data_IF_505965871804
#
_entry.id   IF_505965871804
#
_cell.length_a   1.000
_cell.length_b   1.000
_cell.length_c   1.000
_cell.angle_alpha   90.00
_cell.angle_beta   90.00
_cell.angle_gamma   90.00
#
_symmetry.space_group_name_H-M   'P 1'
#
loop_
_entity.id
_entity.type
_entity.pdbx_description
1 polymer ?
#
# COMPACT_ATOMS: atom_id res chain seq x y z
N UNK A 1 8.42 3.62 19.55
CA UNK A 1 7.26 3.59 20.14
C UNK A 1 6.34 3.78 19.31
N UNK A 2 5.15 2.85 18.81
CA UNK A 2 4.32 2.91 17.45
C UNK A 2 3.32 4.48 18.39
N UNK A 3 3.50 4.79 16.94
CA UNK A 3 2.62 6.11 17.09
C UNK A 3 1.03 5.70 17.85
N UNK A 4 1.05 5.83 19.16
CA UNK A 4 -0.09 5.53 19.87
C UNK A 4 -1.18 6.30 18.72
N UNK A 5 -1.94 5.52 17.62
CA UNK A 5 -3.33 6.28 17.39
C UNK A 5 -4.16 7.26 18.32
N UNK A 6 -4.58 8.33 18.48
CA UNK A 6 -5.11 9.13 19.20
C UNK A 6 -6.39 8.61 19.84
N UNK A 7 -7.18 8.73 20.92
CA UNK A 7 -8.62 8.24 20.95
C UNK A 7 -9.41 8.35 20.02
N UNK A 8 -10.33 7.93 19.97
CA UNK A 8 -11.50 8.31 19.06
C UNK A 8 -12.52 9.21 18.87
N UNK A 9 -12.50 9.36 20.41
CA UNK A 9 -13.26 11.01 20.66
C UNK A 9 -12.24 12.20 19.98
N UNK A 10 -11.23 11.84 20.05
CA UNK A 10 -10.25 13.04 19.73
C UNK A 10 -10.12 13.07 18.43
N UNK A 11 -9.86 11.98 17.80
CA UNK A 11 -10.35 12.29 16.19
C UNK A 11 -11.18 12.50 15.67
N UNK A 12 -12.72 12.65 16.00
CA UNK A 12 -13.83 12.33 15.68
C UNK A 12 -14.06 14.34 16.12
N UNK A 13 -13.50 14.82 17.16
CA UNK A 13 -13.87 15.94 17.25
C UNK A 13 -13.12 16.62 16.83
N UNK A 14 -11.42 16.54 16.47
CA UNK A 14 -10.34 17.32 15.69
C UNK A 14 -10.60 17.69 14.13
N UNK A 15 -11.63 16.74 13.51
CA UNK A 15 -11.94 16.43 12.21
C UNK A 15 -13.54 17.31 12.03
N UNK A 16 -14.14 17.31 12.92
CA UNK A 16 -15.48 18.24 12.64
C UNK A 16 -14.95 19.56 13.24
N UNK A 17 -13.91 19.59 13.87
CA UNK A 17 -13.55 21.43 14.00
C UNK A 17 -12.39 21.64 13.44
N UNK A 18 -12.28 20.83 12.37
CA UNK A 18 -11.53 21.32 11.21
C UNK A 18 -12.41 22.27 10.26
N UNK A 19 -11.43 23.46 9.60
CA UNK A 19 -11.99 23.91 8.69
C UNK A 19 -11.32 23.66 7.43
N UNK A 20 -10.52 23.31 7.40
CA UNK A 20 -9.97 22.85 5.88
C UNK A 20 -10.07 21.12 5.44
N UNK A 21 -10.40 20.22 6.56
CA UNK A 21 -10.64 19.03 6.19
C UNK A 21 -11.48 18.90 5.19
N UNK A 22 -12.79 19.58 5.70
CA UNK A 22 -14.38 19.30 4.95
C UNK A 22 -13.80 19.94 3.37
N UNK A 23 -13.25 20.88 3.31
CA UNK A 23 -12.78 21.43 1.94
C UNK A 23 -11.93 20.79 0.83
N UNK A 24 -10.94 20.11 2.00
CA UNK A 24 -10.28 18.82 0.90
C UNK A 24 -11.04 17.96 0.37
N UNK A 25 -11.91 17.18 1.42
CA UNK A 25 -12.68 16.08 1.48
C UNK A 25 -13.74 16.23 0.27
N UNK A 26 -14.40 17.33 0.28
CA UNK A 26 -15.45 17.83 -0.54
C UNK A 26 -14.64 18.17 -1.85
N UNK A 27 -13.72 18.21 -2.10
CA UNK A 27 -13.46 18.72 -3.18
C UNK A 27 -12.57 17.86 -3.95
N UNK A 28 -11.67 17.10 -3.48
CA UNK A 28 -11.09 15.51 -3.83
C UNK A 28 -11.77 14.16 -3.98
N UNK A 29 -12.59 14.01 -3.35
CA UNK A 29 -13.43 12.62 -3.52
C UNK A 29 -14.22 12.74 -4.27
N UNK A 30 -15.50 14.21 -4.65
CA UNK A 30 -16.22 13.94 -5.66
C UNK A 30 -15.29 14.21 -7.34
N UNK A 31 -14.19 14.43 -7.40
CA UNK A 31 -12.89 14.40 -8.20
C UNK A 31 -12.86 12.95 -8.76
N UNK A 32 -12.13 12.17 -7.73
CA UNK A 32 -11.67 10.86 -8.02
C UNK A 32 -12.80 9.80 -8.18
N UNK A 33 -13.93 9.97 -7.30
CA UNK A 33 -15.20 9.00 -7.72
C UNK A 33 -15.65 9.80 -9.45
N UNK A 34 -16.02 10.55 -9.60
CA UNK A 34 -15.87 11.34 -11.50
C UNK A 34 -15.23 10.97 -12.53
N UNK A 35 -13.71 11.07 -12.16
CA UNK A 35 -12.54 10.26 -12.69
C UNK A 35 -13.02 8.90 -12.50
N UNK A 36 -13.59 8.26 -11.61
CA UNK A 36 -13.52 6.52 -11.62
C UNK A 36 -14.83 6.57 -13.14
N UNK A 37 -15.82 7.00 -12.72
CA UNK A 37 -17.04 6.78 -13.41
C UNK A 37 -16.58 7.14 -14.85
N UNK A 38 -15.64 8.05 -15.37
CA UNK A 38 -15.42 8.32 -16.69
C UNK A 38 -14.14 7.14 -17.19
N UNK A 39 -13.45 6.51 -16.36
CA UNK A 39 -12.45 5.29 -17.09
C UNK A 39 -13.57 3.95 -17.02
N UNK A 40 -14.41 3.92 -16.42
CA UNK A 40 -15.74 2.47 -16.84
C UNK A 40 -16.60 3.04 -17.93
N UNK A 41 -16.60 4.62 -18.51
CA UNK A 41 -17.47 4.63 -19.22
C UNK A 41 -17.63 3.95 -20.40
N UNK A 42 -18.85 3.45 -21.27
CA UNK A 42 -18.52 2.54 -22.40
C UNK A 42 -17.85 1.09 -21.68
N UNK A 43 -17.41 0.60 -20.37
CA UNK A 43 -17.17 -1.03 -20.62
C UNK A 43 -18.12 -1.58 -19.43
N UNK A 44 -18.53 -2.59 -19.33
CA UNK A 44 -18.94 -3.58 -18.38
C UNK A 44 -18.78 -3.57 -17.15
N UNK A 45 -18.34 -2.80 -16.22
CA UNK A 45 -18.07 -2.53 -14.98
C UNK A 45 -18.60 -3.59 -14.24
N UNK A 46 -20.41 -4.10 -14.11
CA UNK A 46 -20.70 -5.39 -13.47
C UNK A 46 -20.53 -6.49 -13.98
N UNK A 47 -19.97 -7.06 -15.13
CA UNK A 47 -19.42 -8.35 -16.41
C UNK A 47 -17.99 -8.43 -15.37
N UNK A 48 -16.42 -6.80 -15.27
CA UNK A 48 -15.98 -6.79 -15.09
C UNK A 48 -15.55 -7.32 -13.35
N UNK A 49 -16.61 -6.52 -12.61
CA UNK A 49 -16.51 -6.91 -11.42
C UNK A 49 -16.63 -8.62 -11.12
N UNK A 50 -18.11 -8.83 -11.60
CA UNK A 50 -18.12 -10.21 -11.40
C UNK A 50 -16.98 -10.86 -11.45
N UNK A 51 -16.15 -11.25 -12.61
CA UNK A 51 -15.01 -11.63 -13.19
C UNK A 51 -13.62 -11.49 -12.13
N UNK A 52 -13.18 -10.04 -11.79
CA UNK A 52 -12.94 -9.90 -10.40
C UNK A 52 -12.41 -10.87 -8.98
N UNK A 53 -14.06 -10.45 -9.19
CA UNK A 53 -14.64 -11.32 -7.61
C UNK A 53 -14.50 -12.56 -7.65
N UNK A 54 -15.05 -13.15 -8.55
CA UNK A 54 -14.45 -14.76 -9.06
C UNK A 54 -13.46 -14.82 -8.32
N UNK A 55 -12.75 -14.38 -9.39
CA UNK A 55 -10.99 -14.66 -9.33
C UNK A 55 -10.74 -14.42 -7.76
N UNK A 56 -11.01 -13.78 -7.09
CA UNK A 56 -10.65 -12.99 -5.62
C UNK A 56 -11.25 -14.03 -4.72
N UNK A 57 -12.36 -14.13 -4.64
CA UNK A 57 -13.01 -15.61 -3.80
C UNK A 57 -12.79 -16.79 -4.27
N UNK A 58 -11.89 -17.08 -5.28
CA UNK A 58 -11.55 -18.30 -5.69
C UNK A 58 -10.01 -18.55 -4.92
N UNK A 59 -9.03 -17.20 -5.10
CA UNK A 59 -7.93 -17.35 -4.77
C UNK A 59 -8.02 -17.17 -3.17
N UNK A 60 -8.85 -16.16 -2.41
CA UNK A 60 -8.99 -16.15 -1.34
C UNK A 60 -9.54 -18.02 -0.22
N UNK A 61 -10.07 -18.64 -1.50
CA UNK A 61 -10.27 -19.94 -0.84
C UNK A 61 -9.21 -21.02 -0.70
N UNK A 62 -8.53 -20.99 -2.25
CA UNK A 62 -7.06 -21.67 -2.09
C UNK A 62 -5.86 -20.80 -1.90
N UNK A 63 -6.17 -20.04 -0.69
CA UNK A 63 -4.74 -19.60 -0.18
C UNK A 63 -3.79 -20.44 0.37
N UNK A 64 -4.05 -21.45 0.96
CA UNK A 64 -3.07 -22.40 1.47
C UNK A 64 -2.08 -22.86 0.54
N UNK A 65 -2.81 -23.33 -0.55
CA UNK A 65 -2.36 -24.26 -2.09
C UNK A 65 -1.35 -23.17 -2.75
N UNK A 66 -2.04 -21.93 -2.83
CA UNK A 66 -1.23 -20.85 -3.78
C UNK A 66 0.15 -19.97 -3.00
N UNK A 67 -0.16 -20.57 -1.24
CA UNK A 67 1.04 -19.99 -0.54
C UNK A 67 2.05 -20.79 -1.00
N UNK A 68 1.81 -22.50 -0.96
CA UNK A 68 3.04 -23.93 -1.20
C UNK A 68 3.34 -23.39 -2.33
N UNK A 69 2.33 -23.10 -3.38
CA UNK A 69 2.96 -22.73 -4.96
C UNK A 69 3.43 -21.76 -5.25
N UNK A 70 3.25 -20.70 -4.52
CA UNK A 70 4.38 -19.63 -4.82
C UNK A 70 5.41 -19.42 -4.19
N UNK A 71 5.79 -19.74 -2.80
CA UNK A 71 6.94 -19.99 -2.20
C UNK A 71 8.24 -20.94 -3.11
N UNK A 72 7.28 -22.44 -3.46
CA UNK A 72 8.37 -22.90 -4.30
C UNK A 72 8.55 -22.32 -5.47
N UNK A 73 8.04 -21.60 -6.35
CA UNK A 73 8.34 -21.11 -7.42
C UNK A 73 9.33 -20.20 -7.66
N UNK A 74 8.92 -18.95 -6.26
CA UNK A 74 9.56 -17.87 -5.96
C UNK A 74 11.05 -18.33 -5.81
N UNK A 75 11.44 -19.31 -4.92
CA UNK A 75 12.36 -19.81 -4.25
C UNK A 75 13.65 -19.91 -5.68
N UNK A 76 12.59 -21.34 -6.30
CA UNK A 76 13.25 -21.96 -7.75
C UNK A 76 13.90 -20.41 -8.53
N UNK A 77 13.59 -19.75 -8.46
CA UNK A 77 13.63 -18.53 -9.18
C UNK A 77 14.94 -17.41 -8.53
N UNK A 78 15.27 -18.16 -7.32
CA UNK A 78 16.78 -17.53 -6.38
C UNK A 78 15.85 -15.92 -5.79
N UNK A 79 14.52 -16.22 -5.36
CA UNK A 79 14.28 -15.29 -3.92
C UNK A 79 14.38 -16.51 -2.31
N UNK A 80 14.56 -15.11 -1.57
CA UNK A 80 13.75 -16.26 -0.42
C UNK A 80 12.54 -15.42 0.36
N UNK A 81 11.59 -16.42 0.87
CA UNK A 81 10.45 -16.23 0.49
C UNK A 81 10.20 -16.55 2.27
N UNK A 82 10.29 -15.91 3.42
CA UNK A 82 9.48 -15.97 4.95
C UNK A 82 8.59 -16.07 5.29
N UNK A 83 8.20 -17.63 5.97
CA UNK A 83 6.28 -17.86 5.95
C UNK A 83 5.98 -16.39 6.56
N UNK A 84 4.42 -16.83 6.59
CA UNK A 84 3.48 -16.10 6.61
C UNK A 84 3.91 -15.81 8.68
N UNK A 85 3.29 -14.70 8.77
CA UNK A 85 3.69 -14.41 10.66
C UNK A 85 2.94 -13.12 11.15
N UNK A 86 2.82 -13.09 12.35
CA UNK A 86 2.26 -11.78 12.50
C UNK A 86 3.31 -10.48 12.55
N UNK A 87 2.78 -9.04 12.63
CA UNK A 87 3.46 -7.67 12.61
C UNK A 87 4.52 -8.01 13.71
N UNK A 88 4.65 -8.73 14.53
CA UNK A 88 5.89 -8.76 15.26
C UNK A 88 6.84 -9.09 14.77
N UNK A 89 6.67 -10.56 14.68
CA UNK A 89 7.85 -11.44 13.89
C UNK A 89 7.93 -10.76 11.86
N UNK A 90 7.16 -10.00 11.88
CA UNK A 90 7.36 -9.50 10.66
C UNK A 90 8.03 -8.19 10.30
N UNK A 91 8.34 -7.73 11.46
CA UNK A 91 9.08 -6.41 11.83
C UNK A 91 10.26 -6.92 11.90
N UNK A 92 10.70 -7.85 13.12
CA UNK A 92 12.12 -8.33 13.64
C UNK A 92 12.67 -9.26 12.12
N UNK A 93 11.87 -9.67 11.31
CA UNK A 93 12.65 -10.53 9.90
C UNK A 93 13.51 -9.54 9.38
N UNK A 94 12.31 -8.44 9.18
CA UNK A 94 12.81 -7.22 8.25
C UNK A 94 14.14 -6.53 8.83
N UNK A 95 13.95 -5.96 10.37
CA UNK A 95 15.09 -5.65 10.85
C UNK A 95 16.69 -6.52 11.08
N UNK A 96 16.39 -7.73 11.42
CA UNK A 96 17.74 -9.13 10.56
C UNK A 96 18.09 -9.39 9.60
N UNK A 97 17.41 -8.66 8.76
CA UNK A 97 17.70 -8.99 7.01
C UNK A 97 18.55 -7.69 6.72
N UNK A 98 17.99 -6.15 7.12
CA UNK A 98 18.35 -4.66 6.98
C UNK A 98 20.10 -5.04 7.81
N UNK A 99 19.71 -5.76 9.31
CA UNK A 99 21.26 -5.65 10.21
C UNK A 99 22.45 -6.73 9.66
N UNK A 100 21.96 -7.71 8.69
CA UNK A 100 22.81 -8.62 8.13
C UNK A 100 23.23 -8.08 7.00
N UNK A 101 22.69 -7.34 6.15
CA UNK A 101 23.13 -5.96 5.24
C UNK A 101 24.12 -5.03 5.67
N UNK A 102 24.31 -4.59 7.30
CA UNK A 102 24.83 -3.52 7.48
C UNK A 102 24.07 -2.46 7.10
N UNK A 103 22.84 -2.18 6.41
CA UNK A 103 21.88 -1.09 6.23
C UNK A 103 22.00 0.10 7.15
N UNK A 104 22.02 1.05 6.75
CA UNK A 104 21.62 2.89 7.49
C UNK A 104 20.67 3.10 6.87
N UNK A 105 19.98 3.05 5.52
CA UNK A 105 19.53 4.10 4.83
C UNK A 105 18.40 3.20 4.16
N UNK A 106 17.24 3.15 4.25
CA UNK A 106 16.24 1.98 3.57
C UNK A 106 15.30 3.27 3.19
N UNK A 107 15.40 2.94 1.34
CA UNK A 107 14.04 3.54 0.74
C UNK A 107 12.95 2.74 0.45
N UNK A 108 11.46 3.22 0.67
CA UNK A 108 10.45 2.71 1.12
C UNK A 108 9.16 3.08 -0.07
N UNK A 109 8.59 2.06 -0.41
CA UNK A 109 7.54 2.65 -1.74
C UNK A 109 6.48 2.61 -0.44
N UNK A 110 5.48 3.42 -1.24
CA UNK A 110 3.71 3.16 -0.57
C UNK A 110 3.00 1.74 -0.20
N UNK A 111 3.12 1.12 0.89
CA UNK A 111 2.51 0.21 1.33
C UNK A 111 1.63 0.30 2.73
N UNK A 112 0.65 -0.22 2.20
CA UNK A 112 -0.48 -0.57 3.44
C UNK A 112 -0.11 -1.68 4.31
N UNK A 113 0.81 -2.67 4.07
CA UNK A 113 0.83 -3.87 4.62
C UNK A 113 1.96 -3.44 5.61
N UNK A 114 2.88 -2.34 5.09
CA UNK A 114 4.02 -1.63 6.04
C UNK A 114 3.33 -0.57 6.85
N UNK A 115 2.34 -0.25 6.74
CA UNK A 115 1.38 0.67 7.55
C UNK A 115 0.73 -0.39 8.67
N UNK A 116 0.23 -0.97 8.20
CA UNK A 116 0.01 -1.84 9.25
C UNK A 116 0.26 -2.45 10.12
N UNK A 117 1.51 -2.42 10.09
CA UNK A 117 2.53 -3.34 11.08
C UNK A 117 3.50 -2.21 11.92
N UNK A 118 3.18 -1.01 11.38
CA UNK A 118 4.17 0.33 12.15
C UNK A 118 6.05 -0.03 11.74
N UNK A 119 6.11 -0.52 10.70
CA UNK A 119 7.38 -0.92 10.49
C UNK A 119 8.28 0.36 10.06
N UNK A 120 8.19 1.09 9.90
CA UNK A 120 8.54 2.37 9.75
C UNK A 120 9.23 2.72 10.68
N UNK A 121 8.39 3.24 11.56
CA UNK A 121 8.46 3.62 12.97
C UNK A 121 9.35 2.50 14.13
N UNK A 122 9.16 1.47 14.15
CA UNK A 122 9.83 0.34 14.61
C UNK A 122 11.28 -0.07 14.40
N UNK A 123 11.91 0.42 12.62
CA UNK A 123 13.12 0.68 12.10
C UNK A 123 14.22 1.70 12.09
N UNK A 124 12.93 2.44 12.70
CA UNK A 124 14.13 4.24 13.04
C UNK A 124 13.93 3.97 14.13
N UNK A 125 13.55 3.51 15.08
CA UNK A 125 13.89 3.19 16.46
C UNK A 125 14.98 2.29 16.54
N UNK A 126 15.11 1.85 15.63
CA UNK A 126 16.40 0.68 15.94
C UNK A 126 17.86 1.51 14.66
N UNK A 127 17.24 2.63 14.88
CA UNK A 127 18.47 3.71 14.35
C UNK A 127 18.47 3.67 13.16
N UNK A 128 17.96 3.25 11.89
CA UNK A 128 17.83 3.53 10.56
C UNK A 128 17.19 4.57 10.10
N UNK A 129 17.64 5.19 9.24
CA UNK A 129 17.13 6.10 7.76
C UNK A 129 16.32 5.79 7.13
N UNK A 130 14.75 5.90 7.27
CA UNK A 130 13.79 5.14 6.49
C UNK A 130 13.19 6.60 5.88
N UNK A 131 13.24 6.33 4.71
CA UNK A 131 12.85 7.18 3.93
C UNK A 131 11.51 6.90 2.48
N UNK A 132 10.27 7.21 2.99
CA UNK A 132 9.07 7.39 2.06
C UNK A 132 9.42 7.81 1.09
N UNK A 133 8.98 7.18 -0.22
CA UNK A 133 9.34 7.55 -1.58
C UNK A 133 8.17 8.30 -2.55
N UNK A 134 6.73 7.78 -2.11
CA UNK A 134 5.81 8.48 -2.70
C UNK A 134 5.29 9.76 -2.03
N UNK A 135 5.23 10.50 -2.75
CA UNK A 135 4.73 12.52 -2.49
C UNK A 135 4.15 12.12 -1.09
N UNK A 136 2.96 11.72 -1.21
CA UNK A 136 2.09 12.03 -0.11
C UNK A 136 2.21 11.04 1.09
N UNK A 137 3.27 10.02 0.94
CA UNK A 137 3.64 8.86 2.43
C UNK A 137 4.65 10.21 2.69
N UNK A 138 5.66 10.65 1.94
CA UNK A 138 7.00 11.76 2.13
C UNK A 138 6.29 12.75 3.21
N UNK A 139 5.55 13.69 2.64
CA UNK A 139 4.67 14.69 3.16
C UNK A 139 4.00 13.95 4.48
N UNK A 140 3.27 12.92 4.83
CA UNK A 140 3.14 11.99 5.83
C UNK A 140 4.03 12.26 6.94
N UNK A 141 5.27 11.37 6.96
CA UNK A 141 6.67 11.21 6.94
C UNK A 141 6.40 12.18 7.74
N UNK A 142 6.94 13.61 7.08
CA UNK A 142 7.64 14.56 7.46
C UNK A 142 6.87 15.69 8.07
N UNK A 143 5.85 15.67 8.35
CA UNK A 143 4.98 15.90 9.30
C UNK A 143 4.44 14.92 10.45
N UNK A 144 4.66 13.61 10.70
CA UNK A 144 4.52 12.80 11.80
C UNK A 144 3.19 12.79 11.68
N UNK A 145 2.83 12.42 10.49
CA UNK A 145 0.84 11.79 10.89
C UNK A 145 1.02 10.78 10.20
N UNK A 146 -0.31 9.96 10.36
CA UNK A 146 -0.91 8.84 9.89
C UNK A 146 -1.77 9.22 8.41
N UNK A 147 -1.47 8.44 7.52
CA UNK A 147 -2.21 8.38 6.37
C UNK A 147 -3.45 8.63 6.65
N UNK A 148 -4.15 9.69 5.51
CA UNK A 148 -4.89 9.72 6.08
C UNK A 148 -6.51 8.99 4.95
N UNK A 149 -5.76 8.73 3.95
CA UNK A 149 -6.38 8.11 2.67
C UNK A 149 -5.91 7.00 2.33
N UNK A 150 -6.43 6.03 2.02
CA UNK A 150 -5.54 4.35 1.24
C UNK A 150 -4.96 4.59 -0.13
N UNK A 151 -5.32 6.00 -0.88
CA UNK A 151 -4.55 6.18 -2.01
C UNK A 151 -3.91 7.21 -1.96
N UNK A 152 -4.71 8.32 -1.44
CA UNK A 152 -4.12 9.96 -1.50
C UNK A 152 -3.76 10.06 -0.33
N UNK A 153 -2.94 9.58 0.71
CA UNK A 153 -2.43 9.62 1.95
C UNK A 153 -2.44 10.56 2.99
N UNK A 154 -1.74 12.31 2.09
CA UNK A 154 -1.08 13.11 2.52
C UNK A 154 -3.06 14.57 2.01
N UNK A 155 -3.96 13.71 1.58
CA UNK A 155 -5.01 14.46 1.29
C UNK A 155 -5.71 15.66 2.04
N UNK A 156 -5.49 15.60 3.42
CA UNK A 156 -5.38 16.33 4.52
C UNK A 156 -4.63 17.71 4.74
N UNK A 157 -3.44 17.47 3.93
CA UNK A 157 -2.60 18.18 3.87
C UNK A 157 -2.53 19.52 2.53
N UNK A 158 -2.72 20.95 3.22
CA UNK A 158 -2.68 21.87 2.25
C UNK A 158 -1.20 22.36 1.66
N UNK A 159 -1.31 22.99 0.49
CA UNK A 159 -0.18 23.17 -0.34
C UNK A 159 0.96 24.05 0.62
N UNK A 160 0.40 25.17 0.93
CA UNK A 160 0.93 25.78 2.08
C UNK A 160 1.56 25.13 3.23
N UNK A 161 1.41 23.96 3.70
CA UNK A 161 1.60 23.14 4.63
C UNK A 161 2.83 21.96 3.81
N UNK A 162 2.15 22.00 2.57
CA UNK A 162 3.49 20.73 1.86
C UNK A 162 4.98 21.90 1.64
N UNK A 163 4.47 23.13 1.37
CA UNK A 163 5.84 24.07 1.27
C UNK A 163 6.41 23.48 2.03
N UNK A 164 5.64 24.54 3.68
CA UNK A 164 6.72 23.98 5.04
C UNK A 164 7.27 22.59 5.12
N UNK A 165 6.84 22.29 5.10
CA UNK A 165 7.06 20.89 4.88
C UNK A 165 8.40 20.17 4.25
N UNK A 166 8.22 20.10 3.12
CA UNK A 166 9.35 19.97 2.36
C UNK A 166 10.38 21.00 2.48
N UNK A 167 10.06 22.07 2.76
CA UNK A 167 11.36 23.51 2.93
C UNK A 167 11.83 22.91 4.13
N UNK A 168 11.35 22.16 5.18
CA UNK A 168 12.13 22.23 6.22
C UNK A 168 12.92 20.83 6.09
N UNK A 169 13.02 20.10 5.20
CA UNK A 169 14.26 18.84 5.34
C UNK A 169 15.19 19.40 3.57
N UNK A 170 14.56 20.30 3.04
CA UNK A 170 15.67 21.03 1.85
C UNK A 170 16.22 21.81 1.78
N UNK A 171 15.89 22.79 3.48
CA UNK A 171 16.56 24.05 3.56
C UNK A 171 16.18 25.41 2.70
N UNK A 172 15.36 25.46 1.98
CA UNK A 172 14.37 25.87 0.99
C UNK A 172 13.67 26.38 1.27
N UNK A 173 13.47 27.73 0.88
CA UNK A 173 11.98 28.71 1.21
C UNK A 173 11.25 28.63 0.36
N UNK A 174 10.44 27.44 -0.04
CA UNK A 174 9.41 27.02 -1.52
C UNK A 174 7.90 27.70 -1.59
N UNK A 175 7.57 28.34 -3.13
CA UNK A 175 5.78 28.98 -2.66
C UNK A 175 5.27 27.64 -3.09
N UNK A 176 4.22 27.72 -2.19
CA UNK A 176 2.71 26.73 -2.34
C UNK A 176 2.29 26.31 -3.74
N UNK A 177 3.02 26.77 -4.83
CA UNK A 177 3.17 25.79 -6.43
C UNK A 177 3.77 24.49 -6.36
N UNK A 178 2.27 23.54 -6.84
CA UNK A 178 2.74 22.42 -7.32
C UNK A 178 4.41 21.92 -7.66
N UNK A 179 4.24 22.45 -8.99
CA UNK A 179 5.24 22.29 -9.87
C UNK A 179 6.72 22.44 -8.97
N UNK A 180 7.05 23.50 -8.39
CA UNK A 180 7.70 23.62 -7.47
C UNK A 180 8.51 22.91 -6.41
N UNK A 181 7.43 22.21 -5.76
CA UNK A 181 7.39 21.31 -4.27
C UNK A 181 7.57 20.24 -5.29
N UNK A 182 7.04 19.59 -5.95
CA UNK A 182 7.58 18.16 -7.02
C UNK A 182 8.82 18.01 -7.18
N UNK A 183 9.23 19.27 -7.69
CA UNK A 183 10.69 19.38 -7.98
C UNK A 183 11.78 19.16 -6.81
N UNK A 184 11.39 20.00 -5.72
CA UNK A 184 12.22 20.18 -4.64
C UNK A 184 12.05 18.28 -4.03
N UNK A 185 10.93 18.02 -3.87
CA UNK A 185 11.04 16.58 -3.44
C UNK A 185 11.65 15.71 -4.20
N UNK A 186 11.46 15.83 -5.60
CA UNK A 186 12.35 15.24 -6.40
C UNK A 186 13.65 15.11 -6.29
N UNK A 187 14.09 16.11 -6.22
CA UNK A 187 15.90 16.61 -6.00
C UNK A 187 16.24 15.52 -5.01
N UNK A 188 15.66 16.46 -3.88
CA UNK A 188 16.00 15.56 -1.85
C UNK A 188 16.07 14.11 -2.37
N UNK A 189 14.60 13.28 -2.86
CA UNK A 189 14.63 12.02 -3.03
C UNK A 189 15.35 11.12 -3.75
N UNK A 190 16.06 11.98 -5.26
CA UNK A 190 16.97 11.76 -5.87
C UNK A 190 18.36 11.01 -5.14
N UNK A 191 19.02 12.14 -4.33
CA UNK A 191 19.60 11.47 -3.42
C UNK A 191 19.56 10.41 -2.56
N UNK A 192 18.13 10.33 -1.66
CA UNK A 192 18.28 9.30 -0.94
C UNK A 192 18.28 7.78 -2.03
N UNK A 193 17.24 7.65 -2.73
CA UNK A 193 17.62 6.84 -3.90
C UNK A 193 19.23 6.10 -4.15
N UNK A 194 19.98 7.11 -4.46
CA UNK A 194 20.83 6.87 -5.13
C UNK A 194 21.96 6.19 -3.70
N UNK A 195 21.69 6.35 -2.78
CA UNK A 195 22.60 6.58 -1.32
C UNK A 195 21.69 5.18 -0.35
N UNK A 196 20.84 4.88 -0.73
CA UNK A 196 20.13 3.56 -0.38
C UNK A 196 20.41 2.54 -0.38
N UNK A 197 21.04 1.84 1.27
CA UNK A 197 21.32 0.01 1.21
C UNK A 197 20.44 -0.83 0.87
N UNK A 198 19.07 -0.54 1.04
CA UNK A 198 18.41 -1.50 0.77
C UNK A 198 17.04 -0.74 0.26
N UNK A 199 15.93 -1.61 -0.73
CA UNK A 199 14.61 -1.09 -0.80
C UNK A 199 13.63 -1.67 -0.49
N UNK A 200 12.43 -1.04 0.69
CA UNK A 200 11.17 -1.87 0.65
C UNK A 200 9.66 -1.70 0.12
N UNK A 201 9.43 -2.37 -0.48
CA UNK A 201 7.74 -2.32 -1.20
C UNK A 201 6.87 -3.48 -0.35
N UNK A 202 5.70 -2.86 -0.84
CA UNK A 202 4.47 -4.03 -0.69
C UNK A 202 4.40 -4.65 -2.00
N UNK A 203 3.22 -5.12 -1.96
CA UNK A 203 2.57 -6.05 -3.38
C UNK A 203 1.24 -5.85 -3.77
N UNK A 204 1.00 -5.76 -5.01
CA UNK A 204 -0.40 -5.63 -5.53
C UNK A 204 -0.86 -7.11 -5.57
N UNK A 205 0.01 -8.01 -6.42
CA UNK A 205 -0.46 -9.20 -6.22
C UNK A 205 0.78 -10.36 -5.95
N UNK A 206 0.80 -11.53 -5.65
CA UNK A 206 2.17 -12.53 -5.46
C UNK A 206 1.38 -13.62 -6.51
N UNK A 207 2.02 -13.61 -7.73
CA UNK A 207 1.40 -14.70 -8.54
C UNK A 207 2.09 -16.53 -8.66
N UNK A 208 1.26 -16.94 -8.23
CA UNK A 208 1.77 -18.45 -7.67
C UNK A 208 2.43 -19.14 -8.78
N UNK A 209 1.60 -19.20 -9.71
CA UNK A 209 2.39 -19.78 -11.17
C UNK A 209 4.09 -19.31 -11.33
N UNK A 210 4.04 -18.32 -11.35
CA UNK A 210 4.97 -17.72 -11.72
C UNK A 210 5.82 -17.50 -11.00
N UNK A 211 6.23 -17.10 -9.30
CA UNK A 211 6.53 -16.73 -8.18
C UNK A 211 6.78 -15.62 -7.97
N UNK A 212 5.86 -14.83 -9.52
CA UNK A 212 6.27 -12.84 -9.06
C UNK A 212 5.49 -12.14 -8.82
N UNK A 213 6.39 -11.24 -8.14
CA UNK A 213 5.82 -10.18 -6.98
C UNK A 213 5.42 -9.44 -8.16
N UNK A 214 3.81 -8.39 -8.39
CA UNK A 214 3.35 -7.75 -9.18
C UNK A 214 3.36 -6.20 -8.68
N UNK A 215 4.00 -4.84 -8.82
CA UNK A 215 4.13 -3.83 -8.30
C UNK A 215 3.40 -2.75 -9.34
N UNK A 216 2.35 -1.76 -8.79
CA UNK A 216 1.63 -1.43 -9.51
C UNK A 216 2.18 0.51 -8.72
N UNK A 217 2.77 1.43 -10.03
CA UNK A 217 2.90 2.62 -9.46
C UNK A 217 2.60 3.47 -10.09
N UNK A 218 2.25 4.83 -10.01
CA UNK A 218 1.74 6.19 -11.31
C UNK A 218 3.30 6.54 -11.15
N UNK A 219 4.17 7.19 -9.92
CA UNK A 219 5.06 7.83 -9.77
C UNK A 219 6.79 7.13 -10.31
N UNK A 220 6.89 6.09 -9.81
CA UNK A 220 7.76 4.88 -10.60
C UNK A 220 9.12 4.98 -9.57
N UNK A 221 8.69 5.09 -8.50
CA UNK A 221 8.83 5.53 -6.80
C UNK A 221 9.03 3.42 -6.47
N UNK A 222 8.14 3.29 -6.59
CA UNK A 222 8.03 1.51 -6.43
C UNK A 222 9.25 0.73 -7.14
N UNK A 223 9.19 0.92 -8.24
CA UNK A 223 10.39 0.74 -8.99
C UNK A 223 11.57 1.06 -8.87
N UNK A 224 12.02 2.06 -8.67
CA UNK A 224 13.50 2.96 -7.97
C UNK A 224 13.56 1.62 -6.94
N UNK A 225 12.39 1.69 -5.66
CA UNK A 225 13.05 0.83 -4.26
C UNK A 225 13.31 -0.59 -4.64
N UNK A 226 12.63 -0.90 -6.00
CA UNK A 226 12.93 -2.16 -6.18
C UNK A 226 13.94 -2.70 -7.14
N UNK A 227 14.40 -1.40 -7.68
CA UNK A 227 15.75 -1.94 -8.27
C UNK A 227 17.09 -1.35 -8.36
N UNK A 228 17.15 -0.70 -7.51
CA UNK A 228 18.61 0.44 -7.30
C UNK A 228 19.14 0.09 -6.60
N UNK A 229 18.97 -0.28 -5.34
CA UNK A 229 19.26 -0.94 -3.83
C UNK A 229 19.93 -2.75 -4.31
N UNK A 230 20.87 -2.91 -3.28
CA UNK A 230 21.49 -4.24 -3.66
C UNK A 230 20.60 -5.18 -2.90
N UNK A 231 19.63 -4.95 -1.94
CA UNK A 231 18.74 -5.93 -1.38
C UNK A 231 17.09 -4.78 -1.82
N UNK A 232 16.33 -6.45 -1.81
CA UNK A 232 14.77 -5.48 -2.06
C UNK A 232 14.49 -6.58 -0.86
N UNK A 233 13.24 -5.79 -0.29
CA UNK A 233 12.60 -6.72 0.83
C UNK A 233 10.89 -6.35 0.27
N UNK A 234 10.35 -7.28 -0.05
CA UNK A 234 8.35 -7.06 -0.10
C UNK A 234 8.56 -7.69 1.06
N UNK A 235 6.99 -6.68 1.69
CA UNK A 235 6.14 -7.18 2.53
C UNK A 235 5.11 -7.05 2.01
N UNK A 236 4.36 -8.12 2.27
CA UNK A 236 3.15 -8.72 1.56
C UNK A 236 2.07 -9.45 2.19
N UNK A 237 1.01 -9.08 2.41
CA UNK A 237 -0.19 -9.91 3.12
C UNK A 237 -0.47 -11.26 2.39
N UNK A 238 -0.84 -12.49 2.80
CA UNK A 238 -1.14 -13.29 2.05
C UNK A 238 -2.50 -13.37 0.79
N UNK A 239 -3.09 -12.25 1.41
CA UNK A 239 -4.39 -11.94 0.90
C UNK A 239 -3.53 -11.28 -0.48
N UNK A 240 -2.42 -11.11 -0.98
CA UNK A 240 -2.21 -11.13 -2.10
C UNK A 240 -1.55 -11.61 -3.41
N UNK A 241 -2.07 -13.21 -3.06
CA UNK A 241 -1.98 -14.46 -3.67
C UNK A 241 -3.05 -14.17 -4.91
N UNK A 242 -2.54 -14.64 -6.12
CA UNK A 242 -3.03 -14.81 -7.31
C UNK A 242 -2.72 -16.26 -7.93
N UNK A 243 -3.68 -16.98 -8.52
CA UNK A 243 -3.49 -18.34 -9.02
C UNK A 243 -2.12 -18.21 -10.15
N UNK A 244 -2.83 -17.15 -11.44
CA UNK A 244 -1.96 -16.78 -13.03
C UNK A 244 -1.40 -15.60 -12.90
N UNK A 245 -0.97 -15.06 -13.91
CA UNK A 245 -0.69 -14.08 -14.86
C UNK A 245 -1.85 -13.05 -15.02
N UNK A 246 -2.65 -14.22 -15.56
CA UNK A 246 -3.81 -13.57 -16.11
C UNK A 246 -4.97 -13.15 -15.20
N UNK A 247 -4.85 -13.69 -13.77
CA UNK A 247 -5.95 -13.65 -12.56
C UNK A 247 -5.10 -12.28 -12.08
N UNK A 248 -3.63 -11.74 -12.16
CA UNK A 248 -3.19 -10.37 -11.66
C UNK A 248 -3.47 -9.77 -12.58
N UNK A 249 -3.52 -9.45 -14.40
CA UNK A 249 -4.09 -8.75 -15.46
C UNK A 249 -5.74 -8.26 -15.36
N UNK A 250 -6.43 -9.45 -14.72
CA UNK A 250 -7.73 -8.39 -13.76
C UNK A 250 -7.78 -7.95 -12.70
N UNK A 251 -6.79 -8.00 -11.82
CA UNK A 251 -6.62 -6.75 -10.65
C UNK A 251 -6.18 -5.59 -11.44
N UNK A 252 -5.20 -5.40 -12.66
CA UNK A 252 -4.60 -4.16 -13.45
C UNK A 252 -5.48 -3.28 -13.94
N UNK A 253 -7.10 -4.73 -14.62
CA UNK A 253 -7.58 -4.11 -15.38
C UNK A 253 -8.42 -2.94 -14.45
N UNK A 254 -8.70 -3.25 -13.03
CA UNK A 254 -10.10 -2.67 -12.20
C UNK A 254 -9.15 -1.58 -11.34
N UNK A 255 -8.26 -1.81 -11.04
CA UNK A 255 -7.41 -1.22 -10.02
C UNK A 255 -7.40 0.46 -10.00
N UNK A 256 -6.52 0.68 -11.40
CA UNK A 256 -6.10 2.31 -11.61
C UNK A 256 -7.51 2.67 -11.79
N UNK A 257 -8.24 2.16 -12.93
CA UNK A 257 -9.76 2.49 -12.81
C UNK A 257 -10.17 2.88 -11.61
N UNK A 258 -10.23 2.26 -10.94
CA UNK A 258 -10.78 2.39 -9.38
C UNK A 258 -10.38 2.93 -8.33
N UNK A 259 -9.41 3.28 -8.64
CA UNK A 259 -8.39 4.25 -7.21
C UNK A 259 -7.96 5.62 -7.53
N UNK A 260 -7.85 5.83 -9.16
CA UNK A 260 -7.41 7.14 -9.76
C UNK A 260 -8.13 7.90 -10.54
N UNK A 261 -9.22 6.66 -11.67
CA UNK A 261 -9.74 7.31 -12.73
C UNK A 261 -8.81 6.43 -13.85
N UNK A 262 -7.52 6.26 -13.64
CA UNK A 262 -6.78 5.78 -14.65
C UNK A 262 -7.43 4.68 -15.32
N UNK A 263 -7.30 4.93 -17.01
CA UNK A 263 -7.48 3.50 -17.87
C UNK A 263 -6.33 2.30 -17.51
N UNK A 264 -4.93 3.12 -17.55
CA UNK A 264 -4.06 1.88 -17.13
C UNK A 264 -2.93 2.90 -16.14
N UNK A 265 -2.48 2.07 -15.15
CA UNK A 265 -1.26 2.76 -14.36
C UNK A 265 0.35 3.20 -15.45
N UNK A 266 1.30 3.60 -14.92
CA UNK A 266 2.18 4.38 -15.88
C UNK A 266 2.97 3.37 -16.03
N UNK A 267 3.28 2.18 -14.63
CA UNK A 267 4.26 1.56 -14.32
C UNK A 267 3.92 0.27 -13.56
N UNK A 268 3.76 -0.69 -14.61
CA UNK A 268 3.98 -1.96 -13.52
C UNK A 268 4.68 -2.96 -14.19
N UNK A 269 5.46 -3.47 -13.20
CA UNK A 269 6.52 -4.17 -12.73
C UNK A 269 6.19 -5.84 -12.02
N UNK A 270 6.95 -6.71 -13.22
CA UNK A 270 6.68 -8.30 -12.44
C UNK A 270 8.18 -8.50 -12.06
N UNK A 271 8.38 -9.17 -11.03
CA UNK A 271 9.99 -9.09 -10.14
C UNK A 271 9.39 -10.63 -10.16
N UNK A 272 10.65 -11.48 -10.28
CA UNK A 272 10.79 -13.27 -10.59
C UNK A 272 12.10 -13.58 -10.40
N UNK A 273 12.61 -12.72 -9.03
CA UNK A 273 13.82 -13.22 -8.92
C UNK A 273 14.99 -11.99 -8.86
N UNK A 274 15.97 -12.27 -8.03
CA UNK A 274 17.15 -11.01 -8.32
C UNK A 274 17.34 -10.36 -9.73
N UNK A 275 18.04 -9.82 -9.83
CA UNK A 275 18.40 -9.05 -11.45
C UNK A 275 19.34 -10.36 -11.58
N UNK A 276 19.40 -10.52 -12.83
CA UNK A 276 20.96 -11.46 -13.66
C UNK A 276 21.14 -11.17 -15.09
N UNK A 277 22.04 -11.37 -15.10
CA UNK A 277 22.99 -11.54 -16.42
C UNK A 277 23.86 -12.50 -17.17
N UNK A 278 23.66 -12.70 -18.12
CA UNK A 278 24.71 -14.30 -18.63
C UNK A 278 25.77 -13.75 -19.89
N UNK A 279 25.96 -12.23 -20.16
CA UNK A 279 26.32 -11.62 -21.25
C UNK A 279 27.79 -12.03 -21.33
N UNK A 280 28.36 -12.10 -20.11
CA UNK A 280 29.94 -12.74 -19.95
C UNK A 280 30.18 -14.17 -20.06
N UNK A 281 31.10 -15.00 -21.27
CA UNK A 281 30.58 -16.15 -20.99
C UNK A 281 30.29 -17.39 -21.02
N UNK A 282 28.26 -17.08 -21.21
CA UNK A 282 27.19 -17.41 -20.46
C UNK A 282 27.61 -17.89 -19.39
N UNK A 283 28.20 -16.90 -18.18
CA UNK A 283 27.97 -16.96 -16.91
C UNK A 283 27.09 -16.13 -16.32
N UNK A 284 26.09 -16.80 -15.01
CA UNK A 284 25.00 -16.43 -14.62
C UNK A 284 25.61 -15.28 -13.43
N UNK A 285 25.37 -14.06 -13.71
CA UNK A 285 26.02 -13.00 -12.77
C UNK A 285 24.76 -12.18 -11.92
N UNK A 286 24.72 -12.47 -10.51
CA UNK A 286 23.68 -11.24 -10.28
C UNK A 286 24.19 -9.81 -9.31
N UNK A 287 22.95 -9.40 -9.44
CA UNK A 287 22.59 -7.68 -9.03
C UNK A 287 23.40 -6.69 -10.43
N UNK A 288 23.84 -6.95 -11.34
CA UNK A 288 24.42 -6.40 -12.35
C UNK A 288 23.45 -4.90 -12.33
N UNK A 289 22.08 -5.13 -12.50
CA UNK A 289 21.10 -3.70 -12.88
C UNK A 289 20.12 -3.46 -11.67
N UNK A 290 20.08 -4.43 -11.15
CA UNK A 290 18.84 -4.21 -9.43
C UNK A 290 19.26 -5.29 -8.48
N UNK A 291 18.67 -5.48 -7.55
CA UNK A 291 18.82 -6.74 -6.60
C UNK A 291 19.77 -7.42 -6.52
N UNK A 292 20.83 -7.78 -5.53
CA UNK A 292 21.18 -9.17 -5.67
C UNK A 292 20.01 -9.99 -5.20
N UNK A 293 19.55 -9.62 -3.77
CA UNK A 293 19.07 -10.41 -3.15
C UNK A 293 17.47 -9.84 -2.75
N UNK A 294 16.76 -10.67 -3.00
CA UNK A 294 15.40 -10.76 -3.53
C UNK A 294 14.24 -11.56 -2.02
N UNK A 295 13.87 -10.43 -1.11
CA UNK A 295 13.48 -11.12 0.04
C UNK A 295 11.99 -10.96 0.34
N UNK A 296 11.18 -11.94 0.05
CA UNK A 296 9.73 -11.82 0.52
C UNK A 296 9.07 -12.22 1.91
N UNK A 297 8.67 -11.19 2.41
CA UNK A 297 8.26 -11.61 4.00
C UNK A 297 6.61 -11.25 3.77
N UNK A 298 6.10 -12.72 4.32
CA UNK A 298 4.64 -12.86 3.87
C UNK A 298 4.08 -12.37 5.83
N UNK A 299 3.08 -11.77 5.16
CA UNK A 299 2.41 -11.11 6.73
C UNK A 299 0.73 -11.76 6.69
N UNK A 300 0.66 -12.19 7.71
CA UNK A 300 -0.75 -13.00 8.03
C UNK A 300 -1.34 -12.35 8.98
N UNK A 301 -1.08 -11.63 9.88
CA UNK A 301 -1.72 -10.80 10.80
C UNK A 301 -3.14 -11.06 10.81
N UNK A 302 -4.22 -11.79 11.46
CA UNK A 302 -5.25 -12.30 11.60
C UNK A 302 -5.78 -12.58 9.94
N UNK A 303 -5.18 -12.58 8.89
CA UNK A 303 -6.03 -13.00 7.20
C UNK A 303 -6.31 -14.39 7.42
N UNK A 304 -5.47 -15.55 8.21
CA UNK A 304 -5.92 -16.51 8.20
C UNK A 304 -7.44 -16.75 8.90
N UNK A 305 -7.19 -16.32 10.20
CA UNK A 305 -8.43 -16.09 11.22
C UNK A 305 -9.67 -15.67 10.33
N UNK A 306 -9.52 -14.41 9.39
CA UNK A 306 -10.13 -13.88 8.27
C UNK A 306 -11.23 -14.90 7.47
N UNK A 307 -10.22 -15.71 7.07
CA UNK A 307 -10.16 -16.25 5.74
C UNK A 307 -11.60 -17.69 5.88
N UNK A 308 -11.12 -17.96 7.35
CA UNK A 308 -11.91 -19.39 8.21
C UNK A 308 -13.44 -18.28 8.53
N UNK A 309 -13.91 -17.38 8.44
CA UNK A 309 -14.59 -16.72 9.09
C UNK A 309 -15.52 -16.56 7.93
N UNK A 310 -16.68 -17.40 8.04
CA UNK A 310 -17.83 -17.20 6.46
C UNK A 310 -18.11 -15.70 6.59
N UNK A 311 -18.67 -15.12 7.33
CA UNK A 311 -18.82 -13.87 7.48
C UNK A 311 -17.84 -12.89 6.86
N UNK A 312 -16.36 -12.53 7.51
CA UNK A 312 -15.72 -11.59 7.19
C UNK A 312 -14.41 -12.03 5.74
N UNK A 313 -14.33 -13.65 5.65
CA UNK A 313 -13.31 -13.84 4.16
C UNK A 313 -13.70 -13.00 3.23
N UNK A 314 -14.65 -12.16 2.83
CA UNK A 314 -15.07 -11.48 1.60
C UNK A 314 -14.43 -10.45 1.98
N UNK A 315 -13.72 -9.79 3.10
CA UNK A 315 -13.14 -8.89 2.83
C UNK A 315 -11.49 -8.44 2.39
N UNK A 316 -11.34 -10.28 2.58
CA UNK A 316 -10.17 -10.47 2.02
C UNK A 316 -9.93 -10.21 0.35
N UNK A 317 -11.16 -10.23 -0.70
CA UNK A 317 -11.06 -10.02 -1.82
C UNK A 317 -10.53 -8.39 -2.10
N UNK A 318 -10.37 -7.65 -1.42
CA UNK A 318 -10.42 -6.41 -1.19
C UNK A 318 -9.08 -5.79 -2.09
N UNK A 319 -9.03 -5.27 -2.90
CA UNK A 319 -7.64 -4.94 -3.91
C UNK A 319 -6.90 -3.62 -3.26
N UNK A 320 -7.63 -3.09 -2.20
CA UNK A 320 -7.26 -1.59 -1.50
C UNK A 320 -7.28 -0.31 -2.80
N UNK A 321 -8.06 -0.24 -3.43
CA UNK A 321 -7.86 0.56 -4.39
C UNK A 321 -8.61 1.94 -3.81
N UNK A 322 -9.06 2.11 -2.56
CA UNK A 322 -10.45 3.61 -1.83
C UNK A 322 -10.93 3.50 -2.42
N UNK A 323 -11.77 2.99 -3.94
CA UNK A 323 -13.00 3.90 -3.92
C UNK A 323 -14.33 3.48 -2.92
N UNK A 324 -14.19 2.91 -2.03
CA UNK A 324 -15.51 2.80 -1.17
C UNK A 324 -15.30 4.29 0.12
N UNK A 325 -14.25 4.76 0.12
CA UNK A 325 -13.97 5.68 0.95
C UNK A 325 -14.41 6.67 -0.08
N UNK A 326 -14.12 7.16 -1.38
CA UNK A 326 -14.59 8.43 -2.07
C UNK A 326 -16.75 8.74 -2.13
N UNK A 327 -16.89 7.43 -1.92
CA UNK A 327 -18.55 7.59 -2.31
C UNK A 327 -19.00 7.15 -0.76
N UNK A 328 -18.68 7.12 0.51
CA UNK A 328 -18.76 6.98 1.71
C UNK A 328 -19.63 8.60 2.66
N UNK A 329 -20.74 8.63 2.73
CA UNK A 329 -20.97 9.84 3.38
C UNK A 329 -20.42 10.45 4.37
N UNK A 330 -20.41 9.22 5.39
CA UNK A 330 -20.01 10.20 6.68
C UNK A 330 -17.82 9.86 6.29
N UNK A 331 -17.55 9.33 5.75
CA UNK A 331 -16.05 9.50 5.40
C UNK A 331 -15.63 10.68 4.43
N UNK A 332 -16.55 11.78 3.90
CA UNK A 332 -17.17 12.81 3.20
C UNK A 332 -17.12 13.73 4.31
N UNK A 333 -17.75 13.80 5.35
CA UNK A 333 -17.42 14.98 6.29
C UNK A 333 -16.55 15.02 7.45
N UNK A 334 -15.66 13.64 7.67
CA UNK A 334 -14.95 13.39 9.12
C UNK A 334 -13.22 12.67 8.89
N UNK A 335 -13.26 12.11 7.07
CA UNK A 335 -12.18 11.88 6.66
C UNK A 335 -11.63 10.60 6.97
N UNK A 336 -10.10 10.04 6.76
CA UNK A 336 -9.93 8.61 7.52
C UNK A 336 -9.10 8.32 8.83
N UNK A 337 -8.78 9.95 9.29
CA UNK A 337 -8.37 9.60 10.97
C UNK A 337 -9.55 9.48 11.44
N UNK A 338 -10.54 9.69 11.35
CA UNK A 338 -11.78 9.56 12.60
C UNK A 338 -12.43 8.32 11.88
N UNK A 339 -12.72 7.77 10.76
CA UNK A 339 -13.37 7.24 10.10
C UNK A 339 -12.61 5.79 9.72
N UNK A 340 -11.61 4.93 10.42
CA UNK A 340 -10.90 4.02 10.79
C UNK A 340 -9.58 4.10 11.71
N UNK A 341 -8.43 3.05 11.54
CA UNK A 341 -7.21 3.07 12.23
C UNK A 341 -6.57 3.42 11.30
N UNK A 342 -5.06 2.35 10.90
CA UNK A 342 -4.27 2.37 9.80
C UNK A 342 -4.99 2.29 8.42
N UNK A 343 -6.19 1.06 8.56
CA UNK A 343 -7.38 1.31 7.58
C UNK A 343 -8.35 2.02 7.38
N UNK A 344 -7.89 2.99 6.67
CA UNK A 344 -9.23 4.31 6.55
C UNK A 344 -10.32 3.64 5.61
N UNK A 345 -11.77 4.47 6.25
CA UNK A 345 -12.99 4.04 5.11
C UNK A 345 -13.75 2.54 5.57
N UNK A 346 -14.62 2.59 4.63
CA UNK A 346 -15.63 1.52 4.98
C UNK A 346 -14.86 -0.21 5.48
N UNK A 347 -13.67 -0.41 4.34
CA UNK A 347 -12.79 -1.44 3.94
C UNK A 347 -12.61 -1.25 5.51
N UNK A 348 -12.01 -0.20 5.95
CA UNK A 348 -11.32 -0.32 7.51
C UNK A 348 -11.76 -0.48 8.40
N UNK A 349 -12.98 -0.63 8.86
CA UNK A 349 -14.17 -1.17 9.19
C UNK A 349 -14.07 -2.72 9.49
N UNK A 350 -14.02 -3.33 8.99
CA UNK A 350 -13.57 -5.00 8.72
C UNK A 350 -12.41 -5.22 8.94
N UNK A 351 -11.35 -4.37 8.10
CA UNK A 351 -9.85 -4.93 8.52
C UNK A 351 -8.94 -4.98 9.89
N UNK A 352 -9.45 -3.66 10.47
CA UNK A 352 -8.87 -3.70 11.65
C UNK A 352 -9.45 -4.10 12.86
N UNK A 353 -10.74 -4.82 12.76
CA UNK A 353 -10.91 -6.10 14.03
C UNK A 353 -10.05 -7.28 13.84
N UNK A 354 -9.65 -7.47 12.85
CA UNK A 354 -8.40 -8.99 12.64
C UNK A 354 -7.11 -8.04 12.88
N UNK A 355 -6.84 -7.20 12.24
CA UNK A 355 -5.45 -6.38 12.35
C UNK A 355 -5.00 -6.15 13.30
N UNK A 356 -5.73 -5.26 13.93
CA UNK A 356 -5.53 -4.28 15.26
C UNK A 356 -6.42 -4.41 16.51
N UNK A 357 -7.53 -5.71 16.66
CA UNK A 357 -8.19 -6.03 17.72
C UNK A 357 -9.61 -4.78 17.48
N UNK A 358 -10.67 -5.22 18.19
CA UNK A 358 -12.24 -4.71 18.39
C UNK A 358 -11.91 -3.86 18.91
N UNK A 359 -11.31 -2.61 19.54
CA UNK A 359 -10.99 -1.93 20.82
C UNK A 359 -10.70 -0.62 19.89
N UNK A 360 -10.13 -1.35 18.70
CA UNK A 360 -9.24 -0.07 17.64
C UNK A 360 -10.63 0.05 16.44
N UNK A 361 -11.84 -0.44 16.53
CA UNK A 361 -12.84 -0.26 15.66
C UNK A 361 -14.48 0.23 15.93
N UNK A 362 -14.28 -0.40 17.34
CA UNK A 362 -15.60 0.40 17.77
C UNK A 362 -15.86 1.52 17.81
N UNK A 363 -14.83 2.69 18.10
CA UNK A 363 -15.81 3.84 17.96
C UNK A 363 -16.14 3.99 16.29
N UNK A 364 -14.95 3.71 15.53
CA UNK A 364 -15.56 4.64 13.90
C UNK A 364 -16.27 3.46 13.44
N UNK A 365 -16.60 2.17 13.44
CA UNK A 365 -17.77 1.21 13.13
C UNK A 365 -18.80 2.32 13.58
N UNK A 366 -19.27 2.89 14.54
CA UNK A 366 -20.14 3.83 15.15
C UNK A 366 -20.90 5.26 14.29
N UNK A 367 -19.82 5.40 13.33
CA UNK A 367 -20.06 6.18 12.33
C UNK A 367 -20.54 6.04 10.59
N UNK A 368 -20.68 4.58 10.70
CA UNK A 368 -21.22 3.55 9.32
C UNK A 368 -22.71 3.96 9.25
N UNK A 369 -23.30 4.56 8.12
CA UNK A 369 -24.83 4.44 7.87
C UNK A 369 -25.37 3.31 7.78
N UNK A 370 -24.70 2.65 7.35
CA UNK A 370 -25.47 1.44 6.55
C UNK A 370 -25.89 1.69 5.26
N UNK A 371 -25.83 2.73 4.51
CA UNK A 371 -26.17 3.15 3.25
C UNK A 371 -25.64 2.05 1.73
N UNK A 372 -24.64 1.19 1.74
CA UNK A 372 -24.35 0.68 1.28
C UNK A 372 -23.85 0.87 -0.01
N UNK A 373 -23.87 1.94 -0.03
CA UNK A 373 -22.96 2.83 -1.41
C UNK A 373 -21.42 2.83 -1.69
N UNK A 374 -20.28 2.08 -0.71
CA UNK A 374 -19.10 1.67 -0.80
C UNK A 374 -19.33 -0.07 -1.43
N UNK A 375 -20.82 -0.80 -1.60
CA UNK A 375 -20.73 -1.92 -1.93
C UNK A 375 -20.85 -1.97 -3.83
N UNK A 376 -21.56 -0.57 -4.28
CA UNK A 376 -22.17 -0.09 -5.55
C UNK A 376 -20.64 -0.13 -6.51
N UNK A 377 -19.57 0.77 -5.79
CA UNK A 377 -18.44 0.95 -6.75
C UNK A 377 -17.18 0.15 -6.19
N UNK A 378 -17.34 -1.34 -5.63
CA UNK A 378 -16.14 -2.07 -5.03
C UNK A 378 -16.35 -2.72 -6.11
N UNK A 379 -14.88 -2.82 -6.93
CA UNK A 379 -14.46 -3.37 -8.37
C UNK A 379 -14.59 -5.57 -7.87
N UNK A 380 -14.33 -5.68 -6.42
CA UNK A 380 -13.98 -6.75 -5.82
C UNK A 380 -15.02 -7.71 -5.25
N UNK A 381 -16.26 -6.79 -6.14
CA UNK A 381 -17.84 -7.43 -5.29
C UNK A 381 -17.90 -7.33 -4.15
N UNK A 382 -17.09 -6.89 -3.03
CA UNK A 382 -17.49 -6.71 -1.36
C UNK A 382 -18.75 -6.02 -0.87
N UNK A 383 -19.79 -6.63 -0.38
CA UNK A 383 -21.45 -6.56 -0.03
C UNK A 383 -21.07 -4.66 0.79
#
# INVERSE_FOLDING_TARGET
MSHAVAPFKRRLRDALESDSLPMALGRVLPLLDGRRREAFHGRDFPAEQARLAAIRKRDVADGPRLLQQFTAVAEKAGMVVHPPADADAVRETVAELLRQASARMVVKSKSMATEEIGLRQALEADGLEVVETDLGEFLVQIADELPSHIVAPALHITRERAAELIGSVTGQDLPPDPDTLVRAAREYLRDKFIAADAGITGANALVASTGSVMLVSNEGNARLCSSLPSLHIVVAGVDKLVATMTDAAATLDMLPASATGQTMSSYVSFISGPSRSADIEMSLSLGVHGPRDVHVVLLDNGREAMRRDPMFQTALQCVRCGACSNVCPTYQQVGGHAMGHIYTGPIGLLLTSFHHGMENVAGPQSLCAGCGACATVCPAGIP
#
